data_IF_556813828726
#
_entry.id   IF_556813828726
#
_cell.length_a   1.000
_cell.length_b   1.000
_cell.length_c   1.000
_cell.angle_alpha   90.00
_cell.angle_beta   90.00
_cell.angle_gamma   90.00
#
_symmetry.space_group_name_H-M   'P 1'
#
loop_
_entity.id
_entity.type
_entity.pdbx_description
1 polymer ?
#
# COMPACT_ATOMS: atom_id res chain seq x y z
N UNK A 1 73.37 -32.71 -16.15
CA UNK A 1 72.34 -32.17 -16.85
C UNK A 1 71.07 -32.15 -16.82
N UNK A 2 70.28 -33.45 -16.18
CA UNK A 2 69.71 -33.86 -15.55
C UNK A 2 69.16 -32.77 -14.40
N UNK A 3 69.84 -32.72 -13.49
CA UNK A 3 69.16 -31.61 -12.07
C UNK A 3 68.93 -30.52 -12.66
N UNK A 4 69.63 -29.75 -13.69
CA UNK A 4 69.28 -28.12 -13.71
C UNK A 4 67.87 -28.10 -14.33
N UNK A 5 67.52 -29.20 -15.43
CA UNK A 5 66.05 -29.40 -15.61
C UNK A 5 65.28 -29.17 -14.81
N UNK A 6 65.22 -30.33 -14.24
CA UNK A 6 64.54 -30.35 -12.96
C UNK A 6 63.73 -29.59 -12.00
N UNK A 7 65.33 -28.62 -11.63
CA UNK A 7 65.12 -27.35 -10.55
C UNK A 7 64.23 -26.24 -11.87
N UNK A 8 64.60 -26.26 -13.01
CA UNK A 8 64.06 -25.02 -13.55
C UNK A 8 62.62 -25.66 -14.45
N UNK A 9 62.04 -26.20 -13.89
CA UNK A 9 60.83 -27.02 -14.66
C UNK A 9 59.96 -26.42 -12.89
N UNK A 10 60.42 -26.99 -11.63
CA UNK A 10 59.83 -26.59 -10.55
C UNK A 10 59.37 -25.24 -10.37
N UNK A 11 60.50 -24.05 -10.76
CA UNK A 11 60.69 -22.96 -10.79
C UNK A 11 59.41 -22.29 -11.64
N UNK A 12 59.54 -22.89 -12.77
CA UNK A 12 58.19 -22.46 -14.05
C UNK A 12 56.87 -23.16 -13.33
N UNK A 13 56.58 -24.12 -12.49
CA UNK A 13 55.42 -24.22 -11.94
C UNK A 13 55.04 -23.39 -10.67
N UNK A 14 56.04 -23.09 -9.83
CA UNK A 14 55.93 -21.97 -8.96
C UNK A 14 55.11 -20.93 -9.32
N UNK A 15 55.85 -20.18 -10.33
CA UNK A 15 55.23 -19.15 -10.88
C UNK A 15 54.03 -18.78 -11.89
N UNK A 16 53.60 -20.39 -12.31
CA UNK A 16 52.13 -20.24 -12.73
C UNK A 16 51.60 -20.20 -11.91
N UNK A 17 52.02 -21.11 -10.90
CA UNK A 17 50.67 -21.31 -9.61
C UNK A 17 50.47 -20.32 -9.24
N UNK A 18 51.54 -19.31 -8.69
CA UNK A 18 51.19 -17.95 -8.68
C UNK A 18 50.42 -16.92 -8.91
N UNK A 19 50.60 -16.70 -10.67
CA UNK A 19 50.11 -16.00 -11.40
C UNK A 19 48.56 -16.89 -11.71
N UNK A 20 48.14 -17.62 -11.38
CA UNK A 20 47.00 -18.48 -11.04
C UNK A 20 45.97 -18.05 -9.82
N UNK A 21 46.62 -18.12 -8.94
CA UNK A 21 46.22 -17.43 -8.02
C UNK A 21 46.16 -16.02 -7.53
N UNK A 22 46.86 -15.34 -8.29
CA UNK A 22 46.50 -14.06 -8.68
C UNK A 22 45.33 -13.74 -9.35
N UNK A 23 45.57 -14.36 -10.95
CA UNK A 23 44.39 -14.64 -11.66
C UNK A 23 42.90 -14.50 -10.81
N UNK A 24 42.60 -15.60 -10.28
CA UNK A 24 41.96 -16.09 -9.15
C UNK A 24 41.27 -14.97 -7.84
N UNK A 25 42.66 -14.29 -7.83
CA UNK A 25 41.99 -12.99 -5.99
C UNK A 25 41.59 -12.09 -7.20
N UNK A 26 42.06 -11.26 -8.42
CA UNK A 26 41.73 -10.48 -8.87
C UNK A 26 40.29 -10.69 -9.99
N UNK A 27 40.12 -12.30 -10.03
CA UNK A 27 38.70 -12.01 -10.55
C UNK A 27 37.81 -12.69 -9.21
N UNK A 28 37.61 -12.93 -8.48
CA UNK A 28 36.97 -12.84 -6.96
C UNK A 28 37.03 -11.42 -6.45
N UNK A 29 38.02 -10.59 -6.54
CA UNK A 29 37.61 -9.10 -6.39
C UNK A 29 36.10 -8.57 -7.55
N UNK A 30 36.88 -8.82 -8.33
CA UNK A 30 36.14 -8.21 -9.90
C UNK A 30 34.39 -8.45 -9.46
N UNK A 31 34.15 -9.88 -9.59
CA UNK A 31 32.95 -10.39 -9.38
C UNK A 31 32.16 -9.73 -7.74
N UNK A 32 33.02 -9.69 -6.83
CA UNK A 32 32.37 -9.08 -5.48
C UNK A 32 32.13 -7.41 -6.07
N UNK A 33 32.86 -6.71 -7.05
CA UNK A 33 32.42 -5.14 -7.62
C UNK A 33 30.69 -5.21 -8.17
N UNK A 34 30.72 -6.36 -8.57
CA UNK A 34 29.32 -6.20 -9.35
C UNK A 34 28.00 -7.04 -8.83
N UNK A 35 28.45 -7.67 -7.53
CA UNK A 35 27.06 -7.74 -6.40
C UNK A 35 27.36 -6.30 -6.36
N UNK A 36 26.02 -5.74 -6.77
CA UNK A 36 25.24 -4.38 -5.96
C UNK A 36 25.22 -4.84 -4.86
N UNK A 37 25.75 -3.72 -3.84
CA UNK A 37 25.45 -3.63 -2.36
C UNK A 37 24.47 -3.45 -2.44
N UNK A 38 23.10 -3.66 -1.98
CA UNK A 38 22.16 -2.96 -1.18
C UNK A 38 20.94 -2.23 -2.53
N UNK A 39 20.22 -3.14 -2.65
CA UNK A 39 19.08 -2.55 -2.96
C UNK A 39 17.89 -2.58 -1.39
N UNK A 40 18.65 -2.14 -0.51
CA UNK A 40 17.86 -1.57 0.80
C UNK A 40 17.62 -0.12 0.61
N UNK A 41 17.50 0.53 -0.63
CA UNK A 41 17.98 2.45 -0.30
C UNK A 41 16.51 3.13 -0.67
N UNK A 42 15.56 2.05 -2.06
CA UNK A 42 14.67 2.69 -2.00
C UNK A 42 13.59 1.90 -3.08
N UNK A 43 13.38 0.71 -3.06
CA UNK A 43 13.00 -0.26 -3.45
C UNK A 43 11.89 -0.90 -2.14
N UNK A 44 12.69 -0.70 -1.20
CA UNK A 44 11.73 -1.33 0.28
C UNK A 44 11.40 -0.04 1.13
N UNK A 45 11.12 1.12 0.97
CA UNK A 45 10.92 2.21 0.99
C UNK A 45 9.23 2.28 0.33
N UNK A 46 9.61 2.08 -1.41
CA UNK A 46 8.45 2.05 -2.38
C UNK A 46 7.37 0.91 -1.83
N UNK A 47 8.11 -0.41 -1.32
CA UNK A 47 7.26 -1.62 -0.93
C UNK A 47 6.09 -1.44 0.15
N UNK A 48 6.94 -0.61 1.44
CA UNK A 48 6.16 0.11 2.64
C UNK A 48 5.66 1.45 1.96
N UNK A 49 5.57 1.95 0.85
CA UNK A 49 4.31 2.88 0.36
C UNK A 49 3.16 2.00 0.30
N UNK A 50 3.54 1.51 -0.76
CA UNK A 50 2.04 0.19 -1.45
C UNK A 50 1.57 -0.34 -0.16
N UNK A 51 2.54 -0.98 0.66
CA UNK A 51 2.06 -1.41 2.25
C UNK A 51 0.78 -0.61 2.97
N UNK A 52 1.32 0.36 3.04
CA UNK A 52 0.78 1.38 4.03
C UNK A 52 -0.52 2.12 3.28
N UNK A 53 -0.34 2.39 1.77
CA UNK A 53 -1.57 2.70 1.12
C UNK A 53 -2.82 1.40 1.04
N UNK A 54 -2.64 0.74 0.81
CA UNK A 54 -2.97 -0.32 0.88
C UNK A 54 -4.20 -1.20 2.40
N UNK A 55 -3.04 -0.39 3.44
CA UNK A 55 -3.76 -0.20 4.97
C UNK A 55 -4.71 0.74 5.19
N UNK A 56 -4.21 2.14 4.65
CA UNK A 56 -5.03 2.95 4.40
C UNK A 56 -6.57 3.40 3.71
N UNK A 57 -6.52 2.67 2.84
CA UNK A 57 -7.91 2.26 1.74
C UNK A 57 -8.44 1.69 2.80
N UNK A 58 -8.04 0.35 3.42
CA UNK A 58 -9.31 -0.60 3.81
C UNK A 58 -9.66 0.55 4.90
N UNK A 59 -8.97 1.07 6.21
CA UNK A 59 -8.77 1.76 7.07
C UNK A 59 -10.18 3.22 6.96
N UNK A 60 -9.96 3.56 5.92
CA UNK A 60 -10.66 4.58 5.62
C UNK A 60 -12.18 4.08 4.70
N UNK A 61 -12.17 2.96 4.37
CA UNK A 61 -13.62 2.33 3.89
C UNK A 61 -14.11 1.76 4.81
N UNK A 62 -13.31 1.16 5.79
CA UNK A 62 -14.27 1.19 7.20
C UNK A 62 -14.81 1.95 7.95
N UNK A 63 -13.95 3.34 7.79
CA UNK A 63 -14.70 4.60 8.92
C UNK A 63 -15.43 4.83 7.86
N UNK A 64 -15.50 5.28 6.63
CA UNK A 64 -16.82 5.72 6.38
C UNK A 64 -18.22 4.37 6.10
N UNK A 65 -17.87 2.95 6.32
CA UNK A 65 -18.43 2.30 6.65
C UNK A 65 -19.45 2.75 7.82
N UNK A 66 -18.68 2.65 8.97
CA UNK A 66 -19.08 3.35 10.50
C UNK A 66 -19.71 4.55 10.17
N UNK A 67 -19.26 5.61 9.94
CA UNK A 67 -20.14 6.95 9.62
C UNK A 67 -20.82 6.39 8.70
N UNK A 68 -21.40 6.03 7.94
CA UNK A 68 -22.81 5.64 7.58
C UNK A 68 -23.73 4.83 8.46
N UNK A 69 -23.32 3.81 9.51
CA UNK A 69 -23.99 3.13 10.46
C UNK A 69 -24.36 4.16 11.31
N UNK A 70 -23.32 4.79 11.42
CA UNK A 70 -23.98 6.29 12.57
C UNK A 70 -25.55 6.76 12.18
N UNK A 71 -25.59 7.50 10.44
CA UNK A 71 -26.38 8.11 10.01
C UNK A 71 -27.23 7.77 9.91
N UNK A 72 -27.26 5.84 9.37
CA UNK A 72 -28.66 4.69 9.65
C UNK A 72 -28.97 4.39 10.86
N UNK A 73 -28.30 4.61 12.00
CA UNK A 73 -29.07 3.85 13.03
C UNK A 73 -29.35 5.35 14.02
N UNK A 74 -29.14 6.42 13.27
CA UNK A 74 -30.42 7.36 13.68
C UNK A 74 -31.88 7.36 13.56
N UNK A 75 -32.25 6.23 12.74
CA UNK A 75 -33.17 5.63 12.19
C UNK A 75 -34.21 5.04 13.18
N UNK A 76 -33.88 4.45 14.32
CA UNK A 76 -33.51 3.33 14.24
C UNK A 76 -33.79 3.02 16.09
N UNK A 77 -33.46 3.40 16.59
CA UNK A 77 -32.97 3.48 18.07
C UNK A 77 -33.02 4.20 18.95
N UNK A 78 -33.75 4.62 19.99
CA UNK A 78 -33.55 5.43 20.76
C UNK A 78 -32.90 4.97 22.24
N UNK A 79 -32.97 3.05 22.58
CA UNK A 79 -32.70 2.77 23.06
C UNK A 79 -31.19 2.33 23.85
N UNK A 80 -30.13 2.22 22.18
CA UNK A 80 -29.06 2.12 22.38
C UNK A 80 -27.82 2.97 22.36
N UNK A 81 -27.51 3.77 23.57
CA UNK A 81 -26.47 4.84 23.82
C UNK A 81 -25.33 4.29 23.29
N UNK A 82 -24.73 4.77 22.68
CA UNK A 82 -22.82 5.14 22.56
C UNK A 82 -21.63 3.78 22.19
N UNK A 83 -22.39 2.81 22.17
CA UNK A 83 -21.06 1.72 22.36
C UNK A 83 -20.24 1.75 20.99
N UNK A 84 -20.98 1.98 19.91
CA UNK A 84 -20.03 2.21 18.58
C UNK A 84 -18.44 3.35 18.57
N UNK A 85 -18.96 4.13 19.45
CA UNK A 85 -17.95 5.33 19.22
C UNK A 85 -16.52 5.09 20.15
N UNK A 86 -16.47 4.20 20.87
CA UNK A 86 -14.82 3.59 20.78
C UNK A 86 -14.20 2.71 19.31
N UNK A 87 -15.02 2.18 18.78
CA UNK A 87 -14.34 1.67 17.68
C UNK A 87 -14.14 2.04 16.40
N UNK A 88 -15.52 3.84 16.46
CA UNK A 88 -15.15 4.91 15.31
C UNK A 88 -13.75 5.89 15.80
N UNK A 89 -13.36 5.35 16.97
CA UNK A 89 -12.37 6.71 17.61
C UNK A 89 -10.79 5.85 17.46
N UNK A 90 -10.97 4.77 17.64
CA UNK A 90 -10.20 3.83 17.48
C UNK A 90 -9.44 3.72 15.92
N UNK A 91 -10.43 3.85 15.13
CA UNK A 91 -10.11 3.45 13.66
C UNK A 91 -9.87 5.37 13.06
N UNK A 92 -10.01 6.00 13.62
CA UNK A 92 -9.94 7.38 13.04
C UNK A 92 -8.34 7.71 13.51
N UNK A 93 -7.98 7.08 14.74
CA UNK A 93 -6.92 7.32 15.34
C UNK A 93 -5.92 6.48 14.79
N UNK A 94 -6.06 5.08 13.91
CA UNK A 94 -5.07 4.28 12.90
C UNK A 94 -5.24 5.02 11.72
N UNK A 95 -6.07 5.81 11.35
CA UNK A 95 -5.77 6.62 9.67
C UNK A 95 -4.83 7.27 9.88
N UNK A 96 -4.88 8.46 11.37
CA UNK A 96 -4.05 9.37 11.28
C UNK A 96 -2.65 8.84 11.15
N UNK A 97 -2.36 7.88 12.56
CA UNK A 97 -1.25 7.08 12.49
C UNK A 97 -0.54 6.73 11.05
N UNK A 98 -1.54 6.05 10.30
CA UNK A 98 -1.25 5.58 8.76
C UNK A 98 -1.32 6.91 8.21
N UNK A 99 -1.40 7.80 8.08
CA UNK A 99 -1.30 8.97 7.08
C UNK A 99 0.26 9.71 7.53
N UNK A 100 0.53 9.70 8.70
CA UNK A 100 1.86 10.14 9.04
C UNK A 100 2.75 8.98 8.95
N UNK A 101 2.74 7.95 9.17
CA UNK A 101 3.52 7.13 8.50
C UNK A 101 3.74 7.00 7.15
N UNK A 102 2.87 7.12 6.38
CA UNK A 102 2.78 6.98 4.89
C UNK A 102 4.17 8.85 4.68
N UNK A 103 3.47 9.40 4.64
CA UNK A 103 4.28 10.75 4.58
C UNK A 103 5.55 10.88 4.85
N UNK A 104 5.83 10.39 6.38
CA UNK A 104 7.23 10.10 6.59
C UNK A 104 7.92 9.15 5.86
N UNK A 105 7.26 8.11 5.24
CA UNK A 105 7.97 7.03 3.92
C UNK A 105 8.23 8.14 3.08
N UNK A 106 7.28 9.11 2.55
CA UNK A 106 7.44 9.76 1.12
C UNK A 106 8.64 10.74 1.31
N UNK A 107 8.85 11.23 2.78
CA UNK A 107 9.70 12.12 2.80
C UNK A 107 11.48 10.96 2.71
N UNK A 108 11.69 9.90 3.59
CA UNK A 108 12.78 8.82 3.60
C UNK A 108 12.47 8.13 2.06
N UNK A 109 11.63 8.14 1.37
CA UNK A 109 11.90 7.72 -0.27
C UNK A 109 12.72 9.22 -0.86
N UNK A 110 12.18 10.90 -0.58
CA UNK A 110 12.83 11.49 -1.12
C UNK A 110 14.05 12.03 -0.93
N UNK A 111 14.82 11.36 0.24
CA UNK A 111 16.24 11.98 0.81
C UNK A 111 17.14 10.76 0.86
N UNK A 112 16.51 9.18 0.24
CA UNK A 112 17.23 8.06 0.31
C UNK A 112 18.49 7.79 -1.11
N UNK A 113 18.25 8.83 -1.49
CA UNK A 113 19.54 8.97 -2.11
C UNK A 113 20.37 10.34 -2.26
N UNK A 114 20.40 10.73 -1.23
CA UNK A 114 20.84 12.53 -0.78
C UNK A 114 20.52 13.21 -1.49
N UNK A 115 19.38 13.16 -2.18
CA UNK A 115 18.35 13.94 -2.97
C UNK A 115 18.20 13.99 -4.41
N UNK A 116 19.24 13.07 -5.07
CA UNK A 116 19.40 12.42 -6.45
C UNK A 116 18.44 11.87 -6.87
N UNK A 117 17.58 11.74 -7.03
CA UNK A 117 16.31 11.35 -7.72
C UNK A 117 15.81 11.29 -9.69
N UNK A 118 15.82 10.13 -9.90
CA UNK A 118 15.45 9.96 -11.35
C UNK A 118 14.13 10.43 -11.54
N UNK A 119 13.68 10.87 -12.78
CA UNK A 119 12.67 11.65 -13.13
C UNK A 119 11.17 10.70 -12.95
N UNK A 120 11.77 9.66 -13.36
CA UNK A 120 10.29 8.55 -12.31
C UNK A 120 10.46 8.15 -11.26
N UNK A 121 11.52 8.49 -10.43
CA UNK A 121 11.31 8.12 -8.74
C UNK A 121 10.12 9.89 -7.95
N UNK A 122 10.80 10.53 -8.97
CA UNK A 122 10.20 12.10 -8.71
C UNK A 122 8.53 11.99 -8.85
N UNK A 123 8.11 11.64 -10.27
CA UNK A 123 7.13 11.61 -10.45
C UNK A 123 5.85 10.61 -9.70
N UNK A 124 6.78 9.71 -9.16
CA UNK A 124 5.87 8.58 -8.37
C UNK A 124 5.73 9.16 -6.79
N UNK A 125 7.20 9.89 -6.52
CA UNK A 125 6.74 10.55 -4.99
C UNK A 125 5.55 11.77 -5.46
N UNK A 126 5.67 12.16 -6.13
CA UNK A 126 4.45 13.42 -6.27
C UNK A 126 3.14 12.79 -6.12
N UNK A 127 2.85 11.51 -6.94
CA UNK A 127 1.56 10.83 -6.67
C UNK A 127 1.43 10.32 -5.52
N UNK A 128 2.53 10.08 -4.43
CA UNK A 128 2.61 9.77 -3.02
C UNK A 128 1.79 10.29 -2.57
N UNK A 129 2.60 12.03 -3.43
CA UNK A 129 1.68 13.18 -1.81
C UNK A 129 0.35 13.71 -2.38
N UNK A 130 -0.10 13.23 -4.00
CA UNK A 130 -1.51 13.26 -4.49
C UNK A 130 -2.54 12.56 -3.09
N UNK A 131 -1.80 11.09 -3.69
CA UNK A 131 -2.54 10.12 -2.38
C UNK A 131 -2.90 10.38 -1.30
N UNK A 132 -1.82 10.77 -0.45
CA UNK A 132 -1.67 11.26 0.90
C UNK A 132 -2.56 12.50 1.13
N UNK A 133 -2.48 13.59 0.34
CA UNK A 133 -3.61 14.55 0.42
C UNK A 133 -5.19 14.06 0.14
N UNK A 134 -5.52 13.56 -0.80
CA UNK A 134 -6.71 12.72 -1.13
C UNK A 134 -6.87 11.73 -0.01
N UNK A 135 -6.71 11.21 0.32
CA UNK A 135 -6.77 10.28 1.90
C UNK A 135 -6.90 10.85 3.10
N UNK A 136 -6.55 12.33 3.32
CA UNK A 136 -6.82 12.84 4.50
C UNK A 136 -7.79 13.52 4.11
N UNK A 137 -8.16 14.84 3.20
CA UNK A 137 -9.45 15.41 2.31
C UNK A 137 -10.49 14.29 3.24
N UNK A 138 -10.44 12.94 2.44
CA UNK A 138 -11.68 12.21 2.55
C UNK A 138 -12.09 12.28 3.87
N UNK A 139 -10.91 11.85 5.15
CA UNK A 139 -10.88 11.60 6.12
C UNK A 139 -11.71 12.38 6.98
N UNK A 140 -10.82 14.06 6.46
CA UNK A 140 -11.53 15.25 7.27
C UNK A 140 -12.90 15.53 6.93
N UNK A 141 -13.39 15.18 5.33
CA UNK A 141 -14.54 15.45 5.45
C UNK A 141 -15.75 14.55 5.89
N UNK A 142 -15.33 13.12 6.16
CA UNK A 142 -16.24 12.13 6.93
C UNK A 142 -16.11 12.05 8.17
N UNK A 143 -15.26 12.47 8.85
CA UNK A 143 -15.09 13.23 9.96
C UNK A 143 -15.83 14.41 10.68
N UNK A 144 -15.91 15.05 9.88
CA UNK A 144 -16.69 16.40 9.87
C UNK A 144 -18.25 16.33 9.61
N UNK A 145 -18.59 15.34 8.93
CA UNK A 145 -20.01 14.65 8.76
C UNK A 145 -20.42 13.88 10.01
N UNK A 146 -19.49 13.16 10.89
CA UNK A 146 -19.86 12.30 11.94
C UNK A 146 -20.01 13.06 12.82
N UNK A 147 -19.12 14.43 12.97
CA UNK A 147 -19.05 15.27 14.11
C UNK A 147 -20.32 16.14 13.95
N UNK A 148 -20.85 16.91 12.66
CA UNK A 148 -22.10 17.23 12.27
C UNK A 148 -23.50 16.91 13.02
N UNK A 149 -23.45 15.32 12.90
CA UNK A 149 -24.48 14.33 13.47
C UNK A 149 -24.52 14.14 14.64
N UNK A 150 -23.43 14.04 15.51
CA UNK A 150 -23.12 14.12 16.86
C UNK A 150 -23.97 15.16 17.13
N UNK A 151 -23.28 16.44 16.99
CA UNK A 151 -24.17 17.81 17.38
C UNK A 151 -25.22 17.96 17.27
N UNK A 152 -25.58 17.77 16.19
CA UNK A 152 -27.29 17.20 15.96
C UNK A 152 -28.14 16.72 17.10
N UNK A 153 -27.52 15.28 17.38
CA UNK A 153 -27.98 14.22 18.66
C UNK A 153 -27.81 14.43 19.84
N UNK A 154 -26.69 15.20 20.11
CA UNK A 154 -26.64 16.62 21.16
C UNK A 154 -27.60 17.19 21.20
N UNK A 155 -28.06 18.30 20.56
CA UNK A 155 -28.79 19.00 20.45
C UNK A 155 -30.36 18.58 20.85
N UNK A 156 -30.86 17.16 19.75
CA UNK A 156 -31.89 16.75 20.29
C UNK A 156 -32.36 16.12 21.57
N UNK A 157 -31.16 15.13 21.76
CA UNK A 157 -31.05 15.17 23.32
C UNK A 157 -31.31 16.06 24.47
N UNK A 158 -30.84 16.99 24.72
CA UNK A 158 -30.78 18.31 25.26
C UNK A 158 -32.78 18.76 25.33
N UNK A 159 -33.23 18.65 23.74
CA UNK A 159 -33.97 19.37 23.54
C UNK A 159 -35.54 18.36 24.04
N UNK A 160 -35.02 17.14 24.12
CA UNK A 160 -35.62 15.56 24.92
C UNK A 160 -36.17 15.89 26.46
N UNK A 161 -34.73 16.36 27.09
CA UNK A 161 -34.54 16.68 28.58
C UNK A 161 -34.69 17.34 29.38
N UNK A 162 -34.88 18.71 28.42
CA UNK A 162 -35.35 19.79 29.10
C UNK A 162 -36.63 19.93 29.07
N UNK A 163 -37.74 19.71 27.94
CA UNK A 163 -38.93 19.30 27.85
C UNK A 163 -39.85 18.67 29.04
N UNK A 164 -38.84 17.23 29.11
CA UNK A 164 -39.57 16.41 30.42
C UNK A 164 -39.33 17.09 32.07
N UNK A 165 -39.07 18.73 32.25
CA UNK A 165 -39.02 19.13 33.27
C UNK A 165 -40.10 19.79 33.49
N UNK A 166 -40.94 20.51 32.40
CA UNK A 166 -42.18 21.18 31.96
C UNK A 166 -43.48 20.84 32.24
N UNK A 167 -43.53 19.22 31.72
CA UNK A 167 -44.99 18.54 32.07
C UNK A 167 -45.83 18.34 33.67
N UNK A 168 -45.88 19.87 33.72
CA UNK A 168 -46.72 20.24 35.00
C UNK A 168 -47.49 20.85 35.00
N UNK A 169 -48.74 20.69 34.12
CA UNK A 169 -50.23 20.79 33.87
C UNK A 169 -51.13 20.44 32.60
N UNK A 170 -52.33 19.43 32.47
CA UNK A 170 -53.65 20.17 31.98
C UNK A 170 -53.46 19.44 30.48
N UNK A 171 -52.69 20.12 29.84
CA UNK A 171 -52.28 20.33 28.19
C UNK A 171 -51.85 18.94 27.28
N UNK A 172 -51.92 18.01 28.02
CA UNK A 172 -50.73 16.87 27.86
C UNK A 172 -51.16 16.03 26.20
N UNK A 173 -52.70 16.38 25.90
CA UNK A 173 -53.02 15.71 24.75
C UNK A 173 -52.80 16.28 23.76
N UNK A 174 -53.42 17.22 23.56
CA UNK A 174 -52.84 18.19 22.39
C UNK A 174 -51.17 18.06 21.97
N UNK A 175 -50.67 18.65 23.25
CA UNK A 175 -49.08 18.74 23.21
C UNK A 175 -48.55 17.66 22.44
N UNK A 176 -48.80 16.30 22.85
CA UNK A 176 -48.25 15.03 22.63
C UNK A 176 -48.73 14.59 20.99
N UNK A 177 -49.91 15.25 20.77
CA UNK A 177 -50.11 15.01 19.15
C UNK A 177 -49.70 15.90 18.44
N UNK A 178 -49.19 17.48 18.87
CA UNK A 178 -47.93 18.36 17.98
C UNK A 178 -46.66 17.62 17.74
N UNK A 179 -46.39 17.30 19.20
CA UNK A 179 -45.05 16.53 19.23
C UNK A 179 -45.13 15.10 17.87
N UNK A 180 -45.81 14.52 17.97
CA UNK A 180 -46.32 13.17 17.25
C UNK A 180 -46.38 13.98 15.39
N UNK A 181 -46.79 14.80 15.87
CA UNK A 181 -46.66 16.03 14.11
C UNK A 181 -45.38 16.05 13.75
N UNK A 182 -44.35 16.71 15.02
CA UNK A 182 -43.43 17.20 14.88
C UNK A 182 -42.06 16.48 14.29
N UNK A 183 -42.40 15.20 15.49
CA UNK A 183 -42.03 13.60 15.58
C UNK A 183 -42.02 13.15 13.68
N UNK A 184 -42.72 12.88 13.09
CA UNK A 184 -43.31 13.02 11.89
C UNK A 184 -42.80 13.57 11.01
N UNK A 185 -42.23 14.65 11.04
CA UNK A 185 -42.14 15.81 10.01
C UNK A 185 -40.57 15.58 10.12
N UNK A 186 -39.50 15.20 11.58
CA UNK A 186 -38.61 15.15 11.33
C UNK A 186 -37.79 13.80 10.44
N UNK A 187 -38.69 12.63 11.21
CA UNK A 187 -38.48 11.62 10.36
C UNK A 187 -38.64 11.75 8.55
N UNK A 188 -39.53 12.19 8.38
CA UNK A 188 -40.41 12.52 7.45
C UNK A 188 -38.40 13.37 5.99
N UNK A 189 -38.07 13.99 6.87
CA UNK A 189 -36.87 15.09 6.55
C UNK A 189 -36.03 14.09 6.35
N UNK A 190 -35.45 12.88 7.26
CA UNK A 190 -34.43 12.32 7.91
C UNK A 190 -34.61 11.50 6.78
N UNK A 191 -35.77 10.49 6.27
CA UNK A 191 -36.16 9.60 4.87
C UNK A 191 -35.74 10.19 3.98
N UNK A 192 -35.57 11.73 3.91
CA UNK A 192 -35.56 12.25 2.73
C UNK A 192 -34.30 12.14 2.48
N UNK A 193 -33.39 12.60 3.11
CA UNK A 193 -31.59 12.41 3.22
C UNK A 193 -31.26 11.14 2.85
N UNK A 194 -32.17 10.25 3.64
CA UNK A 194 -31.54 8.85 3.31
C UNK A 194 -32.15 8.14 1.74
N UNK A 195 -32.32 8.97 1.08
CA UNK A 195 -32.96 8.49 -0.15
C UNK A 195 -32.32 9.35 -1.02
N UNK A 196 -31.92 10.56 -0.70
CA UNK A 196 -30.67 10.78 -1.67
C UNK A 196 -29.68 10.47 -1.89
N UNK A 197 -29.12 9.82 -0.40
CA UNK A 197 -28.03 9.41 -0.01
C UNK A 197 -27.92 7.57 -0.64
N UNK A 198 -28.87 6.96 -0.79
CA UNK A 198 -28.91 5.92 -1.45
C UNK A 198 -29.08 6.40 -2.97
N UNK A 199 -29.76 7.38 -3.50
CA UNK A 199 -29.25 7.62 -4.96
C UNK A 199 -27.95 8.27 -5.80
N UNK A 200 -27.42 8.88 -4.64
CA UNK A 200 -25.50 9.11 -4.27
C UNK A 200 -24.76 7.73 -4.47
N UNK A 201 -24.90 6.74 -3.94
CA UNK A 201 -24.68 5.16 -3.23
C UNK A 201 -24.93 4.72 -4.98
N UNK A 202 -25.95 4.57 -4.95
CA UNK A 202 -26.94 4.20 -6.59
C UNK A 202 -25.85 4.82 -8.31
N UNK A 203 -25.84 6.23 -7.95
CA UNK A 203 -24.73 6.59 -8.94
C UNK A 203 -23.11 6.28 -8.75
N UNK A 204 -22.60 6.38 -7.80
CA UNK A 204 -21.36 5.89 -7.29
C UNK A 204 -20.80 4.56 -7.69
N UNK A 205 -21.94 3.40 -7.74
CA UNK A 205 -22.01 2.43 -7.87
C UNK A 205 -22.19 1.89 -9.45
N UNK A 206 -23.10 2.37 -9.95
CA UNK A 206 -22.98 2.77 -11.12
C UNK A 206 -21.53 3.32 -12.43
N UNK A 207 -21.22 4.33 -11.48
CA UNK A 207 -19.95 4.82 -11.48
C UNK A 207 -18.74 3.84 -11.73
N UNK A 208 -19.01 3.72 -10.39
CA UNK A 208 -17.84 2.23 -10.38
C UNK A 208 -17.83 0.86 -11.63
N UNK A 209 -19.14 0.80 -11.68
CA UNK A 209 -19.37 -0.27 -12.77
C UNK A 209 -18.93 0.08 -14.25
N UNK A 210 -19.37 1.15 -14.31
CA UNK A 210 -18.57 1.89 -15.52
C UNK A 210 -17.63 2.13 -15.94
N UNK A 211 -16.28 2.00 -14.95
CA UNK A 211 -14.89 2.44 -14.30
C UNK A 211 -14.30 0.86 -14.76
N UNK A 212 -15.07 -0.21 -13.83
CA UNK A 212 -15.01 -1.68 -14.02
C UNK A 212 -14.85 -2.01 -15.35
N UNK A 213 -15.91 -2.15 -16.03
CA UNK A 213 -16.19 -2.01 -17.72
C UNK A 213 -15.25 -1.69 -18.43
N UNK A 214 -14.80 -0.30 -18.11
CA UNK A 214 -14.00 -0.06 -19.22
C UNK A 214 -12.66 -0.34 -18.74
N UNK A 215 -11.84 -0.78 -17.52
CA UNK A 215 -11.13 -1.70 -17.21
C UNK A 215 -10.97 -3.20 -17.74
N UNK A 216 -12.41 -3.72 -18.17
CA UNK A 216 -12.37 -5.25 -18.38
C UNK A 216 -12.07 -4.91 -20.01
N UNK A 217 -12.74 -4.12 -20.54
CA UNK A 217 -12.44 -3.53 -21.63
C UNK A 217 -10.83 -3.41 -21.72
N UNK A 218 -9.93 -2.80 -20.78
CA UNK A 218 -8.56 -2.31 -20.65
C UNK A 218 -8.50 -3.67 -20.33
N UNK A 219 -8.36 -4.95 -19.88
CA UNK A 219 -7.72 -5.98 -19.55
C UNK A 219 -8.01 -7.41 -20.52
N UNK A 220 -9.42 -7.00 -21.17
CA UNK A 220 -9.35 -7.70 -22.98
C UNK A 220 -8.42 -7.14 -24.13
N UNK A 221 -8.37 -6.01 -24.21
CA UNK A 221 -7.05 -4.99 -24.74
C UNK A 221 -5.67 -5.16 -24.32
N UNK A 222 -5.22 -5.44 -23.46
CA UNK A 222 -4.33 -5.66 -22.99
C UNK A 222 -3.30 -7.39 -23.02
N UNK A 223 -5.27 -8.41 -22.90
CA UNK A 223 -5.08 -9.51 -23.73
C UNK A 223 -4.79 -10.02 -24.81
N UNK A 224 -5.20 -8.70 -26.00
CA UNK A 224 -4.97 -8.69 -27.18
C UNK A 224 -3.72 -7.95 -27.66
N UNK A 225 -3.25 -7.15 -26.46
CA UNK A 225 -1.94 -6.24 -26.84
C UNK A 225 -0.67 -6.88 -26.19
N UNK A 226 -0.46 -8.17 -25.10
CA UNK A 226 0.41 -8.75 -24.38
C UNK A 226 0.16 -10.06 -25.50
N UNK A 227 0.72 -10.78 -26.78
CA UNK A 227 1.43 -11.83 -27.30
C UNK A 227 2.60 -11.88 -26.03
N UNK A 228 2.72 -12.54 -24.99
CA UNK A 228 3.99 -12.29 -24.60
C UNK A 228 4.15 -13.04 -23.28
N UNK A 229 3.23 -13.16 -22.28
CA UNK A 229 3.49 -13.66 -20.97
C UNK A 229 4.41 -14.42 -20.49
N UNK A 230 4.09 -15.70 -21.57
CA UNK A 230 5.21 -17.16 -21.72
C UNK A 230 6.45 -16.45 -21.47
N UNK A 231 6.85 -15.72 -22.60
CA UNK A 231 8.27 -14.96 -23.25
C UNK A 231 8.71 -13.70 -21.94
N UNK A 232 7.80 -13.52 -21.56
CA UNK A 232 8.75 -12.36 -20.47
C UNK A 232 8.97 -12.72 -19.28
N UNK A 233 7.38 -14.59 -18.57
CA UNK A 233 7.91 -15.08 -17.61
C UNK A 233 9.82 -15.65 -18.04
N UNK A 234 9.37 -16.53 -18.73
CA UNK A 234 11.13 -17.14 -19.86
C UNK A 234 12.18 -15.97 -19.52
N UNK A 235 12.26 -14.68 -19.96
CA UNK A 235 12.99 -13.49 -20.26
C UNK A 235 13.37 -13.56 -18.77
N UNK A 236 12.86 -13.91 -18.10
CA UNK A 236 13.27 -13.27 -16.61
C UNK A 236 14.21 -14.43 -16.13
N UNK A 237 13.55 -15.67 -15.76
CA UNK A 237 14.45 -16.65 -15.61
C UNK A 237 15.82 -17.26 -16.97
N UNK A 238 15.77 -16.77 -17.90
CA UNK A 238 16.71 -16.64 -19.02
C UNK A 238 17.51 -15.74 -19.00
N UNK A 239 17.38 -14.34 -18.10
CA UNK A 239 18.56 -13.72 -17.98
C UNK A 239 19.64 -14.00 -16.61
N UNK A 240 18.75 -14.67 -15.79
CA UNK A 240 19.34 -15.19 -14.58
C UNK A 240 20.29 -16.33 -14.75
N UNK A 241 19.94 -17.31 -16.32
CA UNK A 241 20.48 -18.37 -16.38
C UNK A 241 21.57 -18.36 -17.08
N UNK A 242 21.80 -17.42 -18.27
CA UNK A 242 23.10 -16.97 -18.98
C UNK A 242 23.99 -16.33 -18.48
N UNK A 243 24.05 -15.65 -17.34
CA UNK A 243 25.27 -15.58 -16.53
C UNK A 243 25.50 -16.96 -15.35
N UNK A 244 24.75 -17.60 -14.97
CA UNK A 244 25.06 -18.35 -14.02
C UNK A 244 25.40 -19.90 -15.00
N UNK A 245 25.32 -19.70 -16.63
CA UNK A 245 25.69 -20.84 -17.46
C UNK A 245 27.62 -20.21 -17.74
N UNK A 246 27.77 -18.91 -18.01
CA UNK A 246 29.06 -18.23 -18.49
C UNK A 246 30.01 -18.66 -17.30
N UNK A 247 29.44 -18.90 -15.64
CA UNK A 247 30.09 -18.99 -14.82
C UNK A 247 30.33 -20.59 -14.77
N UNK A 248 29.19 -21.40 -14.65
CA UNK A 248 29.73 -22.66 -14.96
C UNK A 248 30.08 -22.92 -15.43
N UNK A 249 30.04 -23.17 -17.01
CA UNK A 249 31.33 -23.05 -17.58
C UNK A 249 32.82 -22.71 -17.57
N UNK A 250 32.95 -21.56 -17.23
CA UNK A 250 34.50 -21.13 -16.93
C UNK A 250 34.96 -22.08 -15.77
N UNK A 251 34.11 -22.09 -14.71
CA UNK A 251 34.64 -22.74 -13.47
C UNK A 251 34.40 -24.52 -13.64
N UNK A 252 33.93 -24.99 -14.61
CA UNK A 252 34.16 -26.28 -15.22
C UNK A 252 35.26 -26.58 -15.90
N UNK A 253 35.74 -25.74 -16.70
CA UNK A 253 37.13 -25.66 -17.53
C UNK A 253 37.93 -25.47 -17.40
N UNK A 254 38.37 -24.81 -15.92
CA UNK A 254 39.14 -24.40 -15.20
C UNK A 254 39.37 -26.02 -14.34
N UNK A 255 38.52 -26.42 -13.67
CA UNK A 255 38.48 -27.89 -13.32
C UNK A 255 38.96 -28.86 -13.89
N UNK A 256 38.58 -28.90 -15.36
CA UNK A 256 39.07 -30.33 -15.67
C UNK A 256 40.08 -29.64 -16.24
N UNK A 257 41.12 -28.73 -16.17
CA UNK A 257 41.96 -28.22 -16.74
C UNK A 257 43.17 -29.02 -15.90
N UNK A 258 42.82 -28.37 -14.47
CA UNK A 258 43.39 -28.86 -13.08
C UNK A 258 43.42 -30.40 -12.72
N UNK A 259 42.63 -31.30 -13.53
CA UNK A 259 42.64 -32.60 -12.90
C UNK A 259 43.28 -33.07 -14.27
N UNK A 260 43.10 -32.73 -15.36
CA UNK A 260 44.83 -33.27 -16.77
C UNK A 260 45.56 -32.94 -15.98
N UNK A 261 45.68 -31.75 -15.85
CA UNK A 261 47.24 -31.72 -15.44
C UNK A 261 48.17 -31.98 -14.40
N UNK A 262 46.91 -32.33 -12.88
CA UNK A 262 47.41 -33.13 -11.90
C UNK A 262 47.88 -35.14 -12.56
N UNK A 263 46.81 -35.17 -13.55
CA UNK A 263 46.67 -36.82 -13.85
C UNK A 263 48.32 -36.99 -15.11
N UNK A 264 48.50 -35.99 -15.39
CA UNK A 264 49.17 -36.62 -16.84
C UNK A 264 50.81 -35.81 -16.03
N UNK A 265 50.49 -35.98 -15.25
CA UNK A 265 52.19 -35.33 -14.09
C UNK A 265 52.12 -37.09 -13.49
#
# INVERSE_FOLDING_TARGET
NRTANICNQSHRIKTKQTALFVLFKFLSLKISKYTNPMSLSWDSLHHKAKSLEARLEKRVQNYSSIAQKINANFLCDEENPLIESDDEQAVASEIERDLGELYDCIQNMRTCNGGSLSNHQEVLIKRYYEIHFDYSTEFKNTSATVQRKRDSMELMQQSSRNQHKDDGGQDSSFSKLLREKTSIAASMKSINDVISQAFETKSSLAGQRSSLMGSSGGLSGLTASVPGFGRLIDGIQRKQSRESMCIALVVGIILCFTIWWVFLR
#
